data_IF_192768330591
#
_entry.id   IF_192768330591
#
_cell.length_a   1.000
_cell.length_b   1.000
_cell.length_c   1.000
_cell.angle_alpha   90.00
_cell.angle_beta   90.00
_cell.angle_gamma   90.00
#
_symmetry.space_group_name_H-M   'P 1'
#
loop_
_entity.id
_entity.type
_entity.pdbx_description
1 polymer ?
#
# COMPACT_ATOMS: atom_id res chain seq x y z
N UNK A 1 -2.53 39.47 22.40
CA UNK A 1 -3.30 37.45 22.05
C UNK A 1 -1.96 36.74 21.54
N UNK A 2 -0.79 36.71 21.57
CA UNK A 2 0.34 36.07 21.40
C UNK A 2 0.03 34.86 22.34
N UNK A 3 -0.21 34.70 23.08
CA UNK A 3 -0.76 33.63 24.21
C UNK A 3 -1.71 32.69 23.66
N UNK A 4 -2.57 33.01 23.54
CA UNK A 4 -4.17 32.46 22.92
C UNK A 4 -3.40 31.51 21.77
N UNK A 5 -2.59 32.43 20.73
CA UNK A 5 -2.64 31.40 19.72
C UNK A 5 -1.51 29.83 19.99
N UNK A 6 -0.63 30.33 21.03
CA UNK A 6 0.26 29.16 22.00
C UNK A 6 -0.40 27.98 22.50
N UNK A 7 -1.66 29.01 23.16
CA UNK A 7 -2.13 27.52 24.18
C UNK A 7 -3.21 26.94 22.87
N UNK A 8 -3.68 27.51 21.91
CA UNK A 8 -4.53 26.61 20.93
C UNK A 8 -3.61 25.98 20.24
N UNK A 9 -2.66 26.28 19.71
CA UNK A 9 -1.31 25.58 18.83
C UNK A 9 -0.81 23.98 19.86
N UNK A 10 -1.01 24.26 21.66
CA UNK A 10 -0.60 22.88 22.31
C UNK A 10 -1.49 22.32 22.21
N UNK A 11 -2.95 22.85 22.57
CA UNK A 11 -4.26 22.15 22.82
C UNK A 11 -4.54 21.23 21.55
N UNK A 12 -4.42 21.57 19.79
CA UNK A 12 -4.22 21.13 18.91
C UNK A 12 -3.53 19.88 19.02
N UNK A 13 -1.95 19.84 19.14
CA UNK A 13 -1.11 18.97 19.42
C UNK A 13 -1.38 17.80 20.50
N UNK A 14 -2.29 18.43 21.65
CA UNK A 14 -2.25 17.16 22.60
C UNK A 14 -3.46 16.77 21.82
N UNK A 15 -4.54 16.73 21.46
CA UNK A 15 -5.73 15.94 20.61
C UNK A 15 -5.16 15.11 19.51
N UNK A 16 -4.23 15.65 19.29
CA UNK A 16 -3.67 14.76 17.84
C UNK A 16 -2.82 13.14 18.25
N UNK A 17 -2.67 12.67 19.36
CA UNK A 17 -2.66 11.88 19.92
C UNK A 17 -3.33 10.70 19.93
N UNK A 18 -3.40 9.63 18.95
CA UNK A 18 -4.53 9.24 19.24
C UNK A 18 -3.58 7.88 19.51
N UNK A 19 -3.61 6.56 20.12
CA UNK A 19 -3.37 5.30 20.27
C UNK A 19 -3.58 4.77 19.06
N UNK A 20 -2.50 3.85 19.03
CA UNK A 20 -2.50 2.89 17.71
C UNK A 20 -3.00 2.20 17.90
N UNK A 21 -4.12 2.33 16.97
CA UNK A 21 -5.26 1.00 16.84
C UNK A 21 -4.44 -0.19 16.86
N UNK A 22 -4.11 -1.61 17.63
CA UNK A 22 -3.69 -2.71 17.36
C UNK A 22 -3.94 -2.98 15.92
N UNK A 23 -3.43 -2.94 15.11
CA UNK A 23 -4.39 -3.64 13.47
C UNK A 23 -4.71 -4.92 14.14
N UNK A 24 -5.75 -5.90 14.10
CA UNK A 24 -6.25 -6.87 14.44
C UNK A 24 -5.89 -7.91 13.24
N UNK A 25 -5.79 -6.99 12.02
CA UNK A 25 -5.42 -7.76 10.86
C UNK A 25 -4.33 -7.78 10.30
N UNK A 26 -3.39 -7.57 11.47
CA UNK A 26 -1.80 -7.54 11.08
C UNK A 26 -1.23 -8.86 10.55
N UNK A 27 -2.02 -9.73 11.40
CA UNK A 27 -1.72 -11.23 11.54
C UNK A 27 -1.94 -12.00 10.40
N UNK A 28 -3.47 -11.42 10.00
CA UNK A 28 -4.27 -12.32 8.68
C UNK A 28 -3.40 -12.87 7.75
N UNK A 29 -3.16 -13.50 6.90
CA UNK A 29 -2.74 -14.50 6.28
C UNK A 29 -3.17 -13.92 4.80
N UNK A 30 -2.40 -13.67 4.02
CA UNK A 30 -2.83 -12.27 2.81
C UNK A 30 -2.76 -10.88 2.89
N UNK A 31 -2.93 -10.61 1.49
CA UNK A 31 -3.29 -9.32 1.88
C UNK A 31 -5.21 -9.48 2.08
N UNK A 32 -5.47 -7.96 2.83
CA UNK A 32 -6.59 -7.65 3.33
C UNK A 32 -7.62 -7.10 2.89
N UNK A 33 -8.65 -7.45 2.15
CA UNK A 33 -10.01 -7.34 1.56
C UNK A 33 -10.27 -5.39 1.36
N UNK A 34 -10.12 -4.50 2.76
CA UNK A 34 -10.19 -3.36 2.85
C UNK A 34 -8.65 -2.97 2.09
N UNK A 35 -7.56 -3.30 1.84
CA UNK A 35 -6.50 -3.03 1.27
C UNK A 35 -6.71 -3.26 -0.23
N UNK A 36 -7.49 -4.59 -0.67
CA UNK A 36 -7.55 -4.98 -2.19
C UNK A 36 -8.37 -4.03 -2.81
N UNK A 37 -9.65 -3.64 -2.05
CA UNK A 37 -10.59 -2.86 -2.06
C UNK A 37 -10.01 -1.00 -2.45
N UNK A 38 -9.24 -0.68 -1.50
CA UNK A 38 -8.56 0.45 -1.47
C UNK A 38 -7.54 0.61 -2.71
N UNK A 39 -6.52 -0.37 -3.14
CA UNK A 39 -5.65 -0.30 -4.03
C UNK A 39 -6.58 0.12 -5.45
N UNK A 40 -7.86 -1.20 -5.76
CA UNK A 40 -8.50 -0.99 -7.00
C UNK A 40 -9.10 0.14 -7.45
N UNK A 41 -8.73 1.62 -6.40
CA UNK A 41 -9.70 2.63 -6.25
C UNK A 41 -8.34 4.01 -7.23
N UNK A 42 -7.49 3.42 -6.46
CA UNK A 42 -5.94 4.19 -6.83
C UNK A 42 -4.76 4.11 -8.59
N UNK A 43 -5.07 2.33 -8.25
CA UNK A 43 -4.71 1.89 -9.49
C UNK A 43 -6.03 1.22 -10.81
N UNK A 44 -6.15 2.00 -11.58
CA UNK A 44 -7.10 1.62 -12.95
C UNK A 44 -6.17 1.44 -14.16
N UNK A 45 -6.84 -0.01 -15.06
CA UNK A 45 -6.37 -0.02 -16.30
C UNK A 45 -4.96 -0.52 -16.31
N UNK A 46 -4.71 -1.10 -15.48
CA UNK A 46 -3.25 -1.94 -15.43
C UNK A 46 -3.06 -2.74 -16.35
N UNK A 47 -1.99 -2.81 -17.31
CA UNK A 47 -2.00 -3.68 -18.69
C UNK A 47 -0.72 -4.65 -18.41
N UNK A 48 -0.90 -5.71 -17.38
CA UNK A 48 -0.08 -6.06 -17.03
C UNK A 48 0.71 -6.95 -18.13
N UNK A 49 1.82 -6.48 -18.59
CA UNK A 49 2.50 -7.28 -19.71
C UNK A 49 3.59 -8.53 -18.67
N UNK A 50 2.95 -10.01 -18.85
CA UNK A 50 3.47 -11.03 -18.68
C UNK A 50 4.26 -12.15 -19.53
N UNK A 51 5.50 -11.91 -19.87
CA UNK A 51 6.28 -12.70 -20.84
C UNK A 51 6.86 -13.60 -19.88
N UNK A 52 6.55 -14.89 -20.18
CA UNK A 52 6.86 -16.10 -19.99
C UNK A 52 7.79 -16.69 -20.96
N UNK A 53 8.95 -16.79 -20.57
CA UNK A 53 9.66 -17.56 -21.58
C UNK A 53 9.60 -19.21 -21.53
N UNK A 54 8.97 -19.91 -21.74
CA UNK A 54 9.30 -21.90 -21.18
C UNK A 54 10.30 -22.32 -22.02
N UNK A 55 10.97 -22.71 -20.62
CA UNK A 55 12.30 -23.45 -20.92
C UNK A 55 12.31 -24.76 -21.72
N UNK A 56 13.64 -25.11 -22.63
CA UNK A 56 12.91 -26.44 -23.02
C UNK A 56 13.43 -27.63 -22.13
N UNK A 57 14.11 -27.34 -21.00
CA UNK A 57 14.37 -28.68 -20.29
C UNK A 57 13.12 -28.51 -18.48
N UNK A 58 12.65 -29.29 -18.34
CA UNK A 58 11.46 -29.03 -17.08
C UNK A 58 12.40 -28.56 -15.78
N UNK A 59 13.68 -29.24 -15.70
CA UNK A 59 14.43 -28.51 -14.55
C UNK A 59 15.03 -27.05 -14.62
N UNK A 60 15.09 -26.05 -15.85
CA UNK A 60 15.59 -25.07 -15.85
C UNK A 60 14.57 -24.21 -15.27
N UNK A 61 15.02 -22.51 -14.60
CA UNK A 61 13.92 -21.96 -14.29
C UNK A 61 13.29 -21.30 -14.93
N UNK A 62 11.82 -20.75 -14.93
CA UNK A 62 11.72 -20.04 -16.18
C UNK A 62 11.73 -18.41 -15.60
N UNK A 63 12.72 -18.09 -16.82
CA UNK A 63 12.94 -16.34 -16.25
C UNK A 63 11.46 -15.85 -16.57
N UNK A 64 11.31 -14.42 -15.66
CA UNK A 64 10.27 -13.69 -15.65
C UNK A 64 11.03 -12.60 -15.10
N UNK A 65 10.21 -11.58 -16.43
CA UNK A 65 10.83 -9.80 -15.89
C UNK A 65 9.12 -8.83 -15.93
N UNK A 66 8.78 -8.62 -15.15
CA UNK A 66 8.10 -7.60 -14.56
C UNK A 66 8.23 -6.16 -15.88
N UNK A 67 7.52 -5.91 -16.37
CA UNK A 67 7.59 -4.61 -17.41
C UNK A 67 6.15 -4.47 -16.47
N UNK A 68 6.41 -2.96 -16.01
CA UNK A 68 5.45 -2.14 -15.07
C UNK A 68 4.99 -0.33 -15.98
N UNK A 69 4.40 -0.23 -16.95
CA UNK A 69 3.93 1.19 -17.20
C UNK A 69 2.82 1.95 -16.85
N UNK A 70 3.39 2.96 -15.98
CA UNK A 70 1.68 3.40 -14.58
C UNK A 70 1.40 5.05 -15.81
N UNK A 71 -0.13 4.92 -15.78
CA UNK A 71 -0.30 6.21 -15.65
C UNK A 71 -0.74 7.07 -14.73
N UNK A 72 -0.58 7.94 -14.40
CA UNK A 72 -1.03 9.11 -13.45
C UNK A 72 -1.71 9.79 -13.47
#
# INVERSE_FOLDING_TARGET
MKNLLLFLFVSLALLSCKPSIPDTHFYDSGISLDLAEYRIKQISNIHYMLEFYVPKEKTDPIPAQLVLELSV
#
